data_IF_946973664415
#
_entry.id   IF_946973664415
#
_cell.length_a   1.000
_cell.length_b   1.000
_cell.length_c   1.000
_cell.angle_alpha   90.00
_cell.angle_beta   90.00
_cell.angle_gamma   90.00
#
_symmetry.space_group_name_H-M   'P 1'
#
loop_
_entity.id
_entity.type
_entity.pdbx_description
1 polymer ?
#
# COMPACT_ATOMS: atom_id res chain seq x y z
N UNK A 1 9.07 14.71 -18.55
CA UNK A 1 9.35 13.32 -19.21
C UNK A 1 8.30 12.19 -18.06
N UNK A 2 7.18 11.60 -18.75
CA UNK A 2 6.71 10.44 -18.40
C UNK A 2 7.18 9.57 -17.92
N UNK A 3 7.48 8.62 -16.83
CA UNK A 3 8.35 7.67 -16.16
C UNK A 3 7.43 6.29 -16.78
N UNK A 4 6.50 6.00 -17.53
CA UNK A 4 5.46 5.58 -18.42
C UNK A 4 6.45 4.68 -19.27
N UNK A 5 7.03 3.36 -19.62
CA UNK A 5 6.96 2.60 -20.68
C UNK A 5 6.11 2.33 -21.27
N UNK A 6 5.58 2.91 -22.32
CA UNK A 6 3.91 2.10 -23.13
C UNK A 6 4.24 0.69 -23.66
N UNK A 7 5.70 0.69 -24.31
CA UNK A 7 5.91 -1.10 -24.88
C UNK A 7 6.12 -1.88 -23.88
N UNK A 8 6.48 -1.79 -22.58
CA UNK A 8 6.30 -2.76 -21.64
C UNK A 8 5.03 -2.73 -20.64
N UNK A 9 4.60 -1.45 -20.91
CA UNK A 9 3.18 -1.02 -19.35
C UNK A 9 3.96 -1.22 -18.08
N UNK A 10 4.88 -0.77 -18.29
CA UNK A 10 5.82 -0.07 -16.99
C UNK A 10 6.34 1.53 -16.45
N UNK A 11 6.32 1.84 -15.35
CA UNK A 11 7.04 2.64 -15.01
C UNK A 11 8.23 2.55 -14.71
N UNK A 12 9.10 2.92 -15.95
CA UNK A 12 10.83 3.11 -15.55
C UNK A 12 10.99 3.85 -14.48
N UNK A 13 11.33 2.30 -13.59
CA UNK A 13 11.97 3.16 -12.42
C UNK A 13 13.60 3.98 -12.84
N UNK A 14 13.52 5.26 -12.76
CA UNK A 14 14.74 6.05 -12.94
C UNK A 14 16.22 5.30 -12.66
N UNK A 15 17.28 5.24 -13.33
CA UNK A 15 18.04 4.37 -13.14
C UNK A 15 19.07 4.51 -11.75
N UNK A 16 18.60 5.64 -10.75
CA UNK A 16 18.99 5.49 -9.00
C UNK A 16 18.08 5.22 -8.14
N UNK A 17 16.78 4.36 -9.03
CA UNK A 17 15.39 3.36 -8.04
C UNK A 17 16.00 2.15 -8.37
N UNK A 18 17.51 1.76 -8.62
CA UNK A 18 17.34 0.27 -8.68
C UNK A 18 17.16 -0.15 -6.90
N UNK A 19 16.89 -1.06 -6.52
CA UNK A 19 16.51 -1.76 -5.45
C UNK A 19 17.39 -2.19 -4.77
N UNK A 20 18.50 -1.24 -4.47
CA UNK A 20 19.36 -1.82 -3.64
C UNK A 20 19.18 -2.28 -2.07
N UNK A 21 18.24 -2.17 -1.69
CA UNK A 21 17.54 -2.52 -0.39
C UNK A 21 16.90 -4.17 -0.85
N UNK A 22 16.38 -4.68 -2.04
CA UNK A 22 15.80 -6.42 -2.69
C UNK A 22 16.32 -7.24 -1.46
N UNK A 23 17.46 -7.35 -1.30
CA UNK A 23 18.32 -8.46 -0.86
C UNK A 23 17.99 -8.74 0.14
N UNK A 24 18.74 -7.55 1.12
CA UNK A 24 18.28 -7.08 2.88
C UNK A 24 17.05 -7.24 2.97
N UNK A 25 15.87 -6.54 2.42
CA UNK A 25 14.48 -6.57 2.44
C UNK A 25 14.06 -8.53 2.69
N UNK A 26 14.28 -9.10 1.45
CA UNK A 26 14.16 -10.24 1.56
C UNK A 26 14.70 -11.54 3.08
N UNK A 27 15.55 -11.09 3.27
CA UNK A 27 16.34 -11.80 4.42
C UNK A 27 16.12 -11.04 5.91
N UNK A 28 15.26 -9.74 5.84
CA UNK A 28 14.85 -9.32 7.10
C UNK A 28 13.20 -9.62 7.05
N UNK A 29 12.76 -9.88 6.24
CA UNK A 29 11.35 -10.53 5.89
C UNK A 29 11.35 -11.47 6.68
N UNK A 30 11.85 -12.39 5.89
CA UNK A 30 12.37 -13.95 6.71
C UNK A 30 12.91 -14.16 7.87
N UNK A 31 13.76 -13.36 8.62
CA UNK A 31 14.10 -13.21 9.96
C UNK A 31 12.95 -12.90 10.98
N UNK A 32 12.05 -12.07 10.44
CA UNK A 32 10.61 -11.81 10.80
C UNK A 32 9.48 -12.73 10.47
N UNK A 33 9.65 -13.65 10.15
CA UNK A 33 8.95 -14.83 9.49
C UNK A 33 7.82 -14.23 8.76
N UNK A 34 7.69 -13.17 8.01
CA UNK A 34 7.14 -12.92 7.20
C UNK A 34 7.41 -12.97 5.69
N UNK A 35 6.44 -13.61 5.00
CA UNK A 35 6.49 -13.79 2.97
C UNK A 35 4.74 -13.59 2.87
N UNK A 36 5.02 -14.51 1.88
CA UNK A 36 3.63 -14.67 0.96
C UNK A 36 2.65 -15.32 1.98
N UNK A 37 2.35 -15.13 2.88
CA UNK A 37 1.23 -15.84 3.67
C UNK A 37 0.14 -14.44 4.17
N UNK A 38 -1.16 -14.54 4.08
CA UNK A 38 -2.09 -13.45 4.97
C UNK A 38 -2.16 -13.68 6.18
N UNK A 39 -1.78 -12.64 7.11
CA UNK A 39 -1.77 -13.00 8.66
C UNK A 39 -3.12 -11.73 9.07
N UNK A 40 -3.58 -12.72 9.59
CA UNK A 40 -4.73 -12.14 10.55
C UNK A 40 -5.13 -11.00 11.28
N UNK A 41 -4.10 -10.91 11.90
CA UNK A 41 -3.52 -9.44 12.56
C UNK A 41 -3.30 -8.15 11.60
N UNK A 42 -2.77 -8.35 10.61
CA UNK A 42 -2.48 -7.48 9.49
C UNK A 42 -3.75 -7.19 8.69
N UNK A 43 -4.73 -8.20 8.73
CA UNK A 43 -5.57 -7.96 8.02
C UNK A 43 -6.87 -7.15 8.63
N UNK A 44 -6.55 -7.49 10.26
CA UNK A 44 -7.44 -6.58 11.08
C UNK A 44 -7.34 -5.13 11.41
N UNK A 45 -5.54 -5.30 11.51
CA UNK A 45 -4.65 -3.85 11.23
C UNK A 45 -5.21 -3.06 9.73
N UNK A 46 -5.53 -3.99 8.57
CA UNK A 46 -5.97 -3.16 7.34
C UNK A 46 -7.61 -2.37 7.77
N UNK A 47 -8.24 -3.35 8.53
CA UNK A 47 -9.85 -3.05 8.58
C UNK A 47 -9.71 -1.66 9.63
N UNK A 48 -9.07 -1.33 10.74
CA UNK A 48 -8.85 -0.48 11.23
C UNK A 48 -8.24 1.08 10.46
N UNK A 49 -7.59 0.75 9.67
CA UNK A 49 -6.96 1.62 9.39
C UNK A 49 -7.77 2.06 8.02
N UNK A 50 -8.29 1.55 7.32
CA UNK A 50 -9.76 1.41 6.33
C UNK A 50 -10.41 2.79 7.00
N UNK A 51 -10.97 2.45 8.58
CA UNK A 51 -11.83 2.97 9.10
C UNK A 51 -11.24 4.11 9.93
N UNK A 52 -10.16 4.30 10.22
CA UNK A 52 -9.44 5.68 10.71
C UNK A 52 -9.55 6.71 9.05
N UNK A 53 -9.02 5.89 7.80
CA UNK A 53 -8.81 6.82 6.82
C UNK A 53 -10.49 7.41 6.82
N UNK A 54 -11.25 6.23 6.67
CA UNK A 54 -12.75 7.29 6.50
C UNK A 54 -13.49 8.04 7.74
N UNK A 55 -13.05 7.76 8.06
CA UNK A 55 -13.08 9.07 9.59
C UNK A 55 -12.70 10.08 9.41
N UNK A 56 -11.15 10.17 8.93
CA UNK A 56 -10.20 11.31 8.46
C UNK A 56 -10.87 11.72 7.41
N UNK A 57 -11.34 11.34 6.16
CA UNK A 57 -11.80 11.83 4.78
C UNK A 57 -13.20 12.23 5.05
N UNK A 58 -13.85 11.81 6.36
CA UNK A 58 -15.74 11.99 6.48
C UNK A 58 -16.28 11.27 5.03
N UNK A 59 -16.21 10.30 5.05
CA UNK A 59 -16.67 8.94 3.92
C UNK A 59 -17.71 8.35 4.43
N UNK A 60 -18.85 8.26 4.01
CA UNK A 60 -20.30 7.31 4.48
C UNK A 60 -19.52 5.84 3.79
N UNK A 61 -18.36 5.07 3.73
CA UNK A 61 -18.03 4.19 3.43
C UNK A 61 -16.36 3.66 3.51
N UNK A 62 -15.75 2.51 3.76
CA UNK A 62 -14.50 2.72 4.03
C UNK A 62 -13.73 2.40 2.77
N UNK A 63 -12.92 2.57 2.90
CA UNK A 63 -11.45 2.50 1.59
C UNK A 63 -10.75 1.30 1.42
N UNK A 64 -10.53 0.73 0.24
CA UNK A 64 -9.59 -0.58 0.17
C UNK A 64 -8.25 0.04 1.23
N UNK A 65 -7.73 -0.84 2.29
CA UNK A 65 -6.68 -1.03 2.77
C UNK A 65 -5.93 -2.21 2.91
N UNK A 66 -3.97 -1.78 2.77
CA UNK A 66 -3.55 -2.86 2.96
C UNK A 66 -2.12 -2.66 3.64
N UNK A 67 -1.92 -3.78 4.15
CA UNK A 67 -0.01 -4.19 4.91
C UNK A 67 0.16 -4.71 3.31
N UNK A 68 1.26 -4.37 2.54
CA UNK A 68 2.31 -4.53 1.27
C UNK A 68 3.54 -4.80 1.46
N UNK A 69 3.92 -5.75 1.14
CA UNK A 69 5.33 -6.23 1.22
C UNK A 69 6.37 -6.91 -0.21
N UNK A 70 6.80 -5.88 -0.25
CA UNK A 70 7.73 -5.59 -1.45
C UNK A 70 8.92 -6.48 -1.87
N UNK A 71 9.00 -7.61 -2.59
CA UNK A 71 10.20 -8.58 -2.86
C UNK A 71 10.27 -8.74 -4.28
N UNK A 72 10.26 -9.83 -4.94
CA UNK A 72 10.08 -9.78 -6.55
C UNK A 72 8.82 -9.78 -6.92
N UNK A 73 7.75 -9.96 -5.82
CA UNK A 73 6.08 -8.65 -6.45
C UNK A 73 6.14 -8.59 -5.25
N UNK A 74 4.69 -7.43 -5.01
CA UNK A 74 4.29 -7.38 -3.90
C UNK A 74 3.16 -8.32 -3.23
N UNK A 75 2.94 -8.57 -2.05
CA UNK A 75 2.25 -8.87 -1.53
C UNK A 75 1.29 -8.28 -0.33
N UNK A 76 0.49 -8.64 -0.34
CA UNK A 76 -0.57 -8.51 0.54
C UNK A 76 -0.84 -8.92 1.89
N UNK A 77 0.06 -8.71 2.92
CA UNK A 77 -0.12 -9.86 4.23
C UNK A 77 -1.09 -9.45 5.02
N UNK A 78 -1.56 -8.20 4.83
CA UNK A 78 -3.04 -7.51 5.56
C UNK A 78 -4.16 -6.55 4.35
N UNK A 79 -5.03 -7.20 4.35
CA UNK A 79 -5.70 -6.91 3.18
C UNK A 79 -7.22 -6.37 3.78
N UNK A 80 -7.91 -5.45 3.45
CA UNK A 80 -9.23 -5.20 3.62
C UNK A 80 -9.72 -4.49 2.73
N UNK A 81 -10.90 -5.22 1.80
CA UNK A 81 -11.42 -4.61 1.24
C UNK A 81 -13.04 -4.57 1.56
N UNK A 82 -13.61 -3.29 1.13
CA UNK A 82 -14.82 -2.87 1.67
C UNK A 82 -15.78 -3.84 0.97
N UNK A 83 -16.90 -3.93 1.96
CA UNK A 83 -18.46 -5.31 1.11
C UNK A 83 -18.59 -4.08 -0.12
N UNK A 84 -19.49 -5.00 -1.34
CA UNK A 84 -19.75 -4.89 -2.09
C UNK A 84 -20.94 -3.56 -2.62
N UNK A 85 -21.03 -2.95 -1.86
CA UNK A 85 -22.43 -2.10 -1.78
C UNK A 85 -21.95 -0.68 -1.57
N UNK A 86 -20.69 -0.45 -1.32
CA UNK A 86 -19.45 0.62 -1.15
C UNK A 86 -18.97 0.35 -2.57
N UNK A 87 -18.29 -0.17 -2.80
CA UNK A 87 -17.58 -0.73 -4.21
C UNK A 87 -18.85 -0.08 -5.54
N UNK A 88 -18.15 0.51 -6.24
CA UNK A 88 -18.30 1.39 -7.64
C UNK A 88 -19.61 0.07 -8.11
N UNK A 89 -21.01 0.54 -8.00
CA UNK A 89 -21.72 -0.45 -8.46
C UNK A 89 -21.80 -1.35 -9.97
N UNK A 90 -21.27 -0.50 -10.77
CA UNK A 90 -20.62 -1.08 -12.16
C UNK A 90 -19.61 -2.35 -11.76
N UNK A 91 -18.85 -2.31 -10.65
CA UNK A 91 -18.07 -3.36 -10.41
C UNK A 91 -18.89 -4.76 -9.67
N UNK A 92 -19.89 -4.03 -8.76
CA UNK A 92 -20.89 -4.77 -8.09
C UNK A 92 -21.92 -5.95 -8.64
N UNK A 93 -22.08 -5.66 -9.51
CA UNK A 93 -22.86 -6.46 -10.75
C UNK A 93 -22.59 -7.55 -11.60
N UNK A 94 -21.30 -7.87 -11.29
CA UNK A 94 -20.57 -8.98 -12.40
C UNK A 94 -20.60 -9.99 -11.03
N UNK A 95 -21.15 -11.44 -11.75
CA UNK A 95 -20.76 -12.76 -11.69
C UNK A 95 -19.36 -13.24 -11.31
N UNK A 96 -19.12 -13.51 -10.56
CA UNK A 96 -17.21 -13.90 -10.81
C UNK A 96 -16.43 -12.87 -9.94
N UNK A 97 -17.06 -11.69 -9.11
CA UNK A 97 -16.24 -10.82 -8.33
C UNK A 97 -14.87 -11.20 -8.37
N UNK A 98 -13.86 -10.74 -8.72
CA UNK A 98 -12.58 -11.02 -8.58
C UNK A 98 -12.54 -10.51 -7.40
N UNK A 99 -11.73 -11.56 -6.79
CA UNK A 99 -11.36 -11.32 -5.20
C UNK A 99 -9.79 -10.49 -5.27
N UNK A 100 -9.62 -9.66 -4.73
CA UNK A 100 -8.61 -8.69 -4.69
C UNK A 100 -7.19 -9.67 -4.50
N UNK A 101 -6.66 -9.77 -5.49
CA UNK A 101 -5.35 -10.96 -5.33
C UNK A 101 -4.57 -9.16 -4.18
N UNK A 102 -4.34 -10.79 -3.60
CA UNK A 102 -2.80 -10.52 -2.76
C UNK A 102 -1.64 -10.33 -2.89
N UNK A 103 -1.31 -10.58 -4.30
CA UNK A 103 -0.17 -10.71 -5.34
C UNK A 103 -0.46 -9.41 -6.23
N UNK A 104 0.50 -8.91 -6.48
CA UNK A 104 0.67 -7.78 -7.43
C UNK A 104 2.07 -8.28 -8.23
N UNK A 105 2.13 -7.11 -9.42
CA UNK A 105 3.39 -7.32 -9.72
C UNK A 105 4.22 -6.56 -9.30
N UNK A 106 5.59 -6.45 -9.20
CA UNK A 106 6.42 -5.35 -7.94
C UNK A 106 6.75 -4.10 -8.48
N UNK A 107 6.15 -3.99 -9.84
CA UNK A 107 6.34 -2.57 -10.09
C UNK A 107 4.79 -1.94 -10.63
N UNK A 108 4.01 -1.99 -10.32
CA UNK A 108 2.57 -1.71 -10.24
C UNK A 108 2.24 -1.12 -9.23
N UNK A 109 1.29 0.17 -9.02
CA UNK A 109 0.94 0.83 -8.29
C UNK A 109 1.54 1.75 -7.78
N UNK A 110 1.45 2.30 -6.54
CA UNK A 110 2.15 3.60 -5.78
C UNK A 110 3.09 2.80 -5.07
N UNK A 111 2.69 1.64 -4.13
CA UNK A 111 3.58 1.21 -3.35
C UNK A 111 5.04 1.33 -3.38
N UNK A 112 5.43 1.10 -4.49
CA UNK A 112 7.06 0.58 -5.16
C UNK A 112 7.74 2.19 -5.22
N UNK A 113 6.87 3.14 -5.55
CA UNK A 113 7.40 4.52 -5.27
C UNK A 113 7.68 4.97 -3.94
N UNK A 114 6.58 4.54 -3.07
CA UNK A 114 6.72 5.06 -1.70
C UNK A 114 8.05 4.78 -1.17
N UNK A 115 8.46 2.75 -1.30
CA UNK A 115 9.67 2.29 -1.18
C UNK A 115 10.68 2.78 -1.51
N UNK A 116 10.64 3.16 -2.91
CA UNK A 116 12.31 3.65 -3.42
C UNK A 116 12.48 5.28 -3.04
N UNK A 117 11.52 5.80 -2.24
CA UNK A 117 11.84 7.08 -2.02
C UNK A 117 11.63 7.20 -0.29
N UNK A 118 11.69 6.28 0.09
CA UNK A 118 11.36 5.93 1.61
C UNK A 118 10.80 7.23 2.28
N UNK A 119 9.41 7.65 1.63
CA UNK A 119 8.82 8.85 2.24
C UNK A 119 7.35 8.84 1.63
N UNK A 120 6.57 9.23 2.72
CA UNK A 120 4.98 8.79 2.43
C UNK A 120 4.54 9.54 1.28
N UNK A 121 3.27 9.43 1.22
CA UNK A 121 2.39 9.88 -0.26
C UNK A 121 1.47 10.03 -0.12
N UNK A 122 0.38 10.92 -0.86
CA UNK A 122 -0.33 11.30 -0.49
C UNK A 122 -1.40 12.10 -1.79
N UNK A 123 -1.91 11.42 -2.70
CA UNK A 123 -2.94 11.79 -3.79
C UNK A 123 -3.69 11.45 -3.60
N UNK A 124 -4.34 12.95 -3.41
CA UNK A 124 -6.03 13.29 -3.37
C UNK A 124 -6.68 12.22 -4.57
N UNK A 125 -6.24 12.79 -5.75
CA UNK A 125 -6.37 12.31 -7.49
C UNK A 125 -5.36 11.72 -7.75
N UNK A 126 -4.93 10.45 -8.52
CA UNK A 126 -3.76 10.03 -8.73
C UNK A 126 -4.02 10.75 -10.53
N UNK A 127 -4.86 11.03 -10.98
CA UNK A 127 -5.02 10.88 -12.56
C UNK A 127 -4.75 12.71 -12.58
N UNK A 128 -4.23 13.53 -11.74
CA UNK A 128 -4.05 14.88 -11.26
C UNK A 128 -2.71 15.38 -11.68
N UNK A 129 -1.84 14.12 -11.13
CA UNK A 129 -0.42 13.98 -11.01
C UNK A 129 -0.25 13.25 -12.68
N UNK A 130 0.67 13.47 -13.60
CA UNK A 130 0.94 13.32 -14.84
C UNK A 130 1.92 12.22 -14.72
N UNK A 131 2.73 12.47 -13.75
CA UNK A 131 3.59 11.35 -13.45
C UNK A 131 3.68 9.84 -13.48
N UNK A 132 1.66 9.55 -12.76
CA UNK A 132 1.99 8.60 -12.64
C UNK A 132 0.44 8.05 -13.69
N UNK A 133 0.71 8.70 -14.28
CA UNK A 133 -0.09 8.63 -15.79
C UNK A 133 0.28 7.29 -16.76
N UNK A 134 -0.41 6.04 -16.88
CA UNK A 134 -0.18 4.95 -17.49
C UNK A 134 -0.06 3.66 -16.80
N UNK A 135 0.12 3.85 -14.96
CA UNK A 135 0.30 2.99 -14.16
C UNK A 135 -1.15 2.50 -14.44
N UNK A 136 -0.97 0.73 -14.63
CA UNK A 136 -1.99 -0.19 -14.20
C UNK A 136 -3.27 -0.23 -13.38
N UNK A 137 -2.83 0.25 -12.33
CA UNK A 137 -3.69 0.12 -11.32
C UNK A 137 -4.69 1.52 -11.43
N UNK A 138 -4.60 2.67 -12.46
CA UNK A 138 -5.04 3.37 -12.46
C UNK A 138 -6.26 2.74 -13.75
N UNK A 139 -5.56 2.63 -14.52
CA UNK A 139 -6.27 2.05 -16.10
C UNK A 139 -6.82 0.90 -16.05
N UNK A 140 -6.69 -0.11 -15.29
CA UNK A 140 -7.17 -1.40 -14.97
C UNK A 140 -8.76 -1.31 -14.14
N UNK A 141 -7.61 -0.77 -12.78
CA UNK A 141 -8.65 -1.24 -11.22
C UNK A 141 -9.37 -0.15 -11.13
N UNK A 142 -8.73 1.06 -11.90
CA UNK A 142 -10.09 2.37 -11.40
C UNK A 142 -9.85 3.16 -10.06
N UNK A 143 -8.49 2.33 -9.81
CA UNK A 143 -7.84 3.16 -8.20
C UNK A 143 -7.82 5.34 -8.62
N UNK A 144 -8.47 5.84 -7.95
CA UNK A 144 -8.78 7.31 -8.14
C UNK A 144 -7.82 8.15 -7.49
N UNK A 145 -7.60 7.43 -6.09
CA UNK A 145 -6.67 7.88 -4.87
C UNK A 145 -5.77 7.51 -4.42
N UNK A 146 -5.03 7.81 -3.65
CA UNK A 146 -3.52 7.13 -2.91
C UNK A 146 -3.17 7.56 -1.48
N UNK A 147 -3.55 6.50 -0.37
CA UNK A 147 -2.59 7.11 0.63
C UNK A 147 -1.76 6.28 1.07
N UNK A 148 0.08 6.72 1.23
CA UNK A 148 0.59 5.39 1.78
C UNK A 148 1.94 5.91 2.33
N UNK A 149 2.44 5.61 3.33
CA UNK A 149 3.74 5.53 4.02
C UNK A 149 4.75 4.31 4.08
N UNK A 150 6.02 4.39 4.31
CA UNK A 150 6.63 3.00 4.14
C UNK A 150 6.84 2.59 5.16
N UNK A 151 7.40 0.94 5.51
CA UNK A 151 7.66 0.23 6.96
C UNK A 151 8.75 0.20 6.85
N UNK A 152 9.26 1.05 7.97
CA UNK A 152 10.97 0.84 8.07
C UNK A 152 11.25 -0.16 9.22
N UNK A 153 12.02 -0.90 9.05
CA UNK A 153 12.39 -1.20 9.65
C UNK A 153 13.64 -1.28 10.89
N UNK A 154 13.74 0.01 12.29
CA UNK A 154 14.33 0.61 12.97
C UNK A 154 15.64 0.07 13.59
N UNK A 155 15.82 -1.08 12.98
CA UNK A 155 16.78 -1.76 13.37
C UNK A 155 17.77 -1.83 13.05
N UNK A 156 17.74 -2.44 11.28
CA UNK A 156 18.22 -2.81 10.11
C UNK A 156 18.14 -1.16 8.95
N UNK A 157 17.30 -0.38 9.22
CA UNK A 157 16.70 0.77 8.55
C UNK A 157 16.31 0.03 6.96
N UNK A 158 15.83 -1.21 6.76
CA UNK A 158 15.44 -1.75 5.48
C UNK A 158 14.04 -1.15 5.59
N UNK A 159 13.42 -0.95 4.24
CA UNK A 159 12.51 -0.41 3.82
C UNK A 159 11.51 -1.51 3.61
N UNK A 160 10.69 -2.73 4.42
CA UNK A 160 10.08 -3.58 4.50
C UNK A 160 9.11 -3.68 3.18
N UNK A 161 8.00 -2.55 3.00
CA UNK A 161 7.38 -2.48 2.16
C UNK A 161 6.67 -1.26 2.81
N UNK A 162 4.87 -1.26 2.53
CA UNK A 162 4.25 0.17 3.06
C UNK A 162 2.44 -0.51 3.95
N UNK A 163 2.26 1.10 4.51
CA UNK A 163 1.15 0.49 4.28
C UNK A 163 0.22 1.42 3.88
N UNK A 164 -1.17 1.43 2.73
CA UNK A 164 -1.90 2.39 2.28
C UNK A 164 -3.07 1.84 2.24
N UNK A 165 -3.69 2.99 1.79
CA UNK A 165 -5.22 3.00 1.65
C UNK A 165 -5.49 3.73 0.25
N UNK A 166 -6.21 3.19 -0.32
CA UNK A 166 -7.11 3.13 -1.87
C UNK A 166 -8.04 3.49 -2.28
N UNK A 167 -8.43 4.39 -2.57
CA UNK A 167 -9.99 4.32 -3.53
C UNK A 167 -10.13 4.56 -4.73
N UNK A 168 -11.51 4.23 -5.22
CA UNK A 168 -11.90 4.51 -6.78
C UNK A 168 -12.69 5.79 -6.69
N UNK A 169 -12.62 6.49 -6.00
CA UNK A 169 -12.94 8.05 -5.95
C UNK A 169 -12.06 9.02 -5.20
N UNK A 170 -11.75 10.23 -6.23
CA UNK A 170 -11.04 11.13 -5.41
C UNK A 170 -11.47 11.57 -3.44
N UNK A 171 -10.10 11.07 -3.02
CA UNK A 171 -10.68 11.42 -1.41
C UNK A 171 -9.33 12.57 -1.02
N UNK A 172 -10.01 13.52 -0.52
CA UNK A 172 -8.95 14.58 0.53
C UNK A 172 -8.43 14.60 0.97
N UNK A 173 -8.52 13.25 1.99
CA UNK A 173 -7.50 12.89 2.78
C UNK A 173 -7.44 13.91 3.86
N UNK A 174 -8.43 13.93 4.53
CA UNK A 174 -8.58 15.21 5.83
C UNK A 174 -8.82 16.76 5.23
N UNK A 175 -8.95 17.80 6.12
CA UNK A 175 -9.16 18.90 5.89
C UNK A 175 -8.19 20.14 5.01
N UNK A 176 -6.93 19.17 5.41
CA UNK A 176 -5.14 19.78 5.21
C UNK A 176 -4.55 18.73 4.76
N UNK A 177 -3.79 18.97 3.79
CA UNK A 177 -2.89 18.00 2.77
C UNK A 177 -2.08 17.11 4.39
N UNK A 178 -1.55 17.94 4.93
CA UNK A 178 -1.14 17.49 6.55
C UNK A 178 -1.21 16.28 6.84
N UNK A 179 -3.40 16.36 7.04
CA UNK A 179 -3.57 15.53 7.83
C UNK A 179 -3.74 14.23 7.54
N UNK A 180 -3.73 13.63 6.14
CA UNK A 180 -3.33 12.38 5.72
C UNK A 180 -2.12 11.92 5.71
N UNK A 181 -1.29 12.94 5.80
CA UNK A 181 0.23 12.55 5.55
C UNK A 181 0.68 11.93 7.36
N UNK A 182 0.35 12.92 8.16
CA UNK A 182 0.37 12.29 9.75
C UNK A 182 -0.48 11.09 10.24
N UNK A 183 -1.76 11.22 9.38
CA UNK A 183 -2.59 9.99 10.12
C UNK A 183 -1.61 8.70 9.04
N UNK A 184 -1.16 8.62 8.09
CA UNK A 184 -0.68 7.47 7.45
C UNK A 184 0.59 7.26 8.42
N UNK A 185 1.77 7.98 8.36
CA UNK A 185 2.93 7.61 9.28
C UNK A 185 2.21 7.64 10.46
N UNK A 186 1.56 7.98 11.21
CA UNK A 186 1.16 7.09 12.63
C UNK A 186 0.86 5.59 12.46
N UNK A 187 0.22 5.15 11.30
CA UNK A 187 0.01 4.44 11.15
C UNK A 187 0.96 3.26 11.02
N UNK A 188 1.79 3.34 9.90
CA UNK A 188 3.23 2.89 9.25
C UNK A 188 3.84 2.29 10.68
N UNK A 189 4.02 3.65 11.74
CA UNK A 189 5.14 3.45 13.20
C UNK A 189 4.47 2.14 14.10
N UNK A 190 2.96 2.45 14.12
CA UNK A 190 2.17 1.52 14.18
C UNK A 190 2.09 0.11 14.32
N UNK A 191 2.30 -0.18 13.09
CA UNK A 191 2.32 -1.35 12.73
C UNK A 191 3.79 -2.06 12.58
N UNK A 192 4.98 -1.13 12.42
CA UNK A 192 6.16 -1.43 12.82
C UNK A 192 6.62 -1.35 14.18
N UNK A 193 5.42 -1.11 15.66
CA UNK A 193 5.75 -1.46 17.11
C UNK A 193 5.08 -2.83 17.03
N UNK A 194 3.90 -3.25 16.54
CA UNK A 194 3.31 -4.54 16.32
C UNK A 194 4.33 -5.82 16.03
N UNK A 195 4.81 -5.49 14.60
CA UNK A 195 6.09 -5.92 14.24
C UNK A 195 7.42 -6.45 14.97
N UNK A 196 7.59 -5.46 15.61
CA UNK A 196 9.00 -5.35 16.63
C UNK A 196 8.40 -6.24 18.58
N UNK A 197 7.79 -6.45 18.82
CA UNK A 197 6.72 -7.10 19.87
C UNK A 197 6.40 -8.70 19.08
N UNK A 198 6.20 -8.64 18.01
CA UNK A 198 6.12 -9.98 17.67
C UNK A 198 7.43 -10.83 17.52
N UNK A 199 8.62 -9.92 17.15
CA UNK A 199 10.08 -10.25 16.94
C UNK A 199 10.70 -10.11 17.94
N UNK A 200 10.34 -9.91 19.09
CA UNK A 200 11.29 -9.74 20.40
C UNK A 200 10.58 -11.35 21.38
N UNK A 201 9.05 -11.62 20.83
CA UNK A 201 8.35 -12.66 21.77
C UNK A 201 9.06 -13.68 20.95
N UNK A 202 9.22 -14.29 19.70
CA UNK A 202 9.75 -15.18 19.28
C UNK A 202 11.18 -15.74 19.88
N UNK A 203 12.20 -14.27 19.66
CA UNK A 203 13.32 -14.45 20.70
C UNK A 203 13.24 -14.97 21.57
N UNK A 204 12.63 -15.05 22.68
CA UNK A 204 12.12 -15.39 23.67
C UNK A 204 11.84 -17.07 24.02
N UNK A 205 11.40 -17.19 22.75
CA UNK A 205 10.94 -18.96 23.22
C UNK A 205 11.83 -20.04 22.48
#
# INVERSE_FOLDING_TARGET
>A
MTTFDHHTARHLMTDGEQDQELERRKQRLHELGLGDNPDPEFDAFAARLAEGAASLAQLGGTPYAMVNLITDHQYFTGLYAPPADWADPSLAEQPGKPEVSRIMDRDHGYCPHVVGRRTALVLPDVCAYPRFAGNPVVDQIGIRTYMGAPLIDPVTDVTLGTVCVVDTEPRPWGRQAQEGLEFIKTQARSLMEILEERSRGRAAS
#
